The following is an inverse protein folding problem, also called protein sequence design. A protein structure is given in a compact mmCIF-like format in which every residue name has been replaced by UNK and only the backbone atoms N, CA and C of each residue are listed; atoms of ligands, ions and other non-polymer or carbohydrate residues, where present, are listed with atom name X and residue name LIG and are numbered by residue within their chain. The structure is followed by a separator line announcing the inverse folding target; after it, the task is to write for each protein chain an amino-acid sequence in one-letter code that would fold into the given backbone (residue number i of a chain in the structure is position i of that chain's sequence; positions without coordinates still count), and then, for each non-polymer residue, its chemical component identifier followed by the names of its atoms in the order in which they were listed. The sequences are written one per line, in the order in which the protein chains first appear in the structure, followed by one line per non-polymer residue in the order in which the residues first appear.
data_IF_177896373093
#
_entry.id   IF_177896373093
#
_cell.length_a   1.000
_cell.length_b   1.000
_cell.length_c   1.000
_cell.angle_alpha   90.00
_cell.angle_beta   90.00
_cell.angle_gamma   90.00
#
_symmetry.space_group_name_H-M   'P 1'
#
loop_
_entity.id
_entity.type
_entity.pdbx_description
1 polymer ?
#
# COMPACT_ATOMS: atom_id res chain seq x y z
N UNK A 1 18.65 -7.93 -24.25
CA UNK A 1 17.58 -7.21 -23.71
C UNK A 1 16.11 -7.91 -23.38
N UNK A 2 15.45 -7.83 -22.40
CA UNK A 2 14.35 -8.22 -22.01
C UNK A 2 13.83 -9.15 -22.21
N UNK A 3 13.29 -10.54 -22.28
CA UNK A 3 12.60 -11.72 -22.65
C UNK A 3 11.58 -11.52 -22.10
N UNK A 4 10.59 -12.27 -22.74
CA UNK A 4 9.39 -12.97 -21.88
C UNK A 4 9.52 -14.04 -20.89
N UNK A 5 10.73 -14.44 -20.38
CA UNK A 5 11.42 -15.00 -19.13
C UNK A 5 12.13 -14.38 -18.29
N UNK A 6 11.87 -12.82 -18.47
CA UNK A 6 12.38 -12.27 -17.42
C UNK A 6 11.88 -12.47 -16.03
N UNK A 7 13.13 -11.40 -15.70
CA UNK A 7 12.31 -11.51 -13.86
C UNK A 7 12.46 -9.45 -13.59
N UNK A 8 11.16 -8.75 -13.29
CA UNK A 8 11.49 -7.85 -12.72
C UNK A 8 11.24 -7.69 -11.55
N UNK A 9 12.62 -6.93 -10.49
CA UNK A 9 12.27 -6.70 -9.63
C UNK A 9 11.75 -5.26 -9.01
N UNK A 10 10.85 -5.25 -8.25
CA UNK A 10 10.59 -3.77 -8.07
C UNK A 10 10.63 -3.28 -6.77
N UNK A 11 12.45 -2.64 -6.25
CA UNK A 11 12.47 -2.24 -5.26
C UNK A 11 12.57 -0.84 -5.06
N UNK A 12 11.72 -0.27 -4.39
CA UNK A 12 10.99 1.08 -3.50
C UNK A 12 9.68 1.24 -3.02
N UNK A 13 8.98 2.62 -3.31
CA UNK A 13 8.05 2.60 -2.56
C UNK A 13 6.49 2.31 -3.39
N UNK A 14 5.65 3.02 -2.82
CA UNK A 14 4.09 2.25 -3.80
C UNK A 14 4.09 2.50 -5.51
N UNK A 15 4.63 3.54 -6.00
CA UNK A 15 4.90 4.35 -6.95
C UNK A 15 5.88 3.43 -7.56
N UNK A 16 6.87 2.98 -6.99
CA UNK A 16 7.98 1.64 -7.74
C UNK A 16 7.22 0.32 -7.91
N UNK A 17 6.32 -0.07 -7.15
CA UNK A 17 5.59 -1.08 -7.02
C UNK A 17 4.31 -1.41 -7.79
N UNK A 18 3.67 0.07 -7.92
CA UNK A 18 2.08 0.09 -8.98
C UNK A 18 2.88 0.08 -10.76
N UNK A 19 3.69 0.85 -10.26
CA UNK A 19 4.10 1.22 -11.90
C UNK A 19 5.38 -0.21 -12.55
N UNK A 20 5.84 -0.54 -12.04
CA UNK A 20 6.76 -1.60 -11.76
C UNK A 20 5.67 -3.10 -12.42
N UNK A 21 4.62 -3.02 -11.79
CA UNK A 21 3.67 -4.10 -11.63
C UNK A 21 3.19 -4.27 -12.97
N UNK A 22 3.17 -2.45 -13.24
CA UNK A 22 1.74 -2.40 -14.71
C UNK A 22 2.80 -2.87 -16.01
N UNK A 23 4.21 -2.16 -15.77
CA UNK A 23 4.94 -2.65 -16.93
C UNK A 23 5.79 -4.20 -16.92
N UNK A 24 5.36 -4.73 -16.16
CA UNK A 24 5.55 -6.27 -15.82
C UNK A 24 4.27 -7.02 -16.64
N UNK A 25 3.37 -6.64 -16.23
CA UNK A 25 2.01 -7.20 -16.95
C UNK A 25 2.01 -6.89 -18.10
N UNK A 26 1.97 -5.82 -18.68
CA UNK A 26 2.39 -5.22 -20.16
C UNK A 26 3.19 -5.44 -21.31
N UNK A 27 4.49 -5.68 -20.51
CA UNK A 27 5.82 -6.23 -21.50
C UNK A 27 5.75 -7.55 -21.79
N UNK A 28 5.69 -7.68 -22.84
CA UNK A 28 5.10 -9.02 -24.09
C UNK A 28 4.35 -9.90 -23.49
N UNK A 29 3.13 -9.28 -22.97
CA UNK A 29 1.63 -9.54 -22.50
C UNK A 29 1.86 -10.47 -20.73
N UNK A 30 3.01 -9.98 -20.37
CA UNK A 30 3.18 -10.44 -18.68
C UNK A 30 4.59 -10.95 -18.64
N UNK A 31 5.03 -10.23 -17.37
CA UNK A 31 6.65 -11.51 -17.08
C UNK A 31 6.41 -11.58 -16.18
N UNK A 32 7.09 -12.33 -15.14
CA UNK A 32 7.15 -12.37 -14.13
C UNK A 32 7.55 -11.22 -13.07
N UNK A 33 7.40 -11.06 -12.09
CA UNK A 33 8.48 -9.97 -10.85
C UNK A 33 7.56 -10.04 -9.37
N UNK A 34 8.83 -9.19 -9.49
CA UNK A 34 8.50 -9.20 -7.20
C UNK A 34 8.60 -7.86 -7.04
N UNK A 35 8.13 -7.78 -6.04
CA UNK A 35 7.89 -6.72 -5.11
C UNK A 35 9.04 -6.67 -3.76
N UNK A 36 9.54 -5.91 -3.44
CA UNK A 36 10.57 -5.20 -2.44
C UNK A 36 10.03 -4.19 -1.90
N UNK A 37 9.36 -3.75 -1.63
CA UNK A 37 8.16 -2.27 -0.32
C UNK A 37 9.33 -1.91 0.50
N UNK A 38 10.18 -0.43 0.23
CA UNK A 38 10.64 0.45 1.48
C UNK A 38 10.10 0.86 1.91
N UNK A 39 8.91 1.26 1.55
CA UNK A 39 8.08 2.16 2.53
C UNK A 39 6.74 1.83 3.34
N UNK A 40 6.59 1.99 4.87
CA UNK A 40 5.33 1.39 5.33
C UNK A 40 4.14 1.44 4.74
N UNK A 41 3.69 2.44 4.30
CA UNK A 41 2.74 2.57 3.07
C UNK A 41 2.53 1.17 1.81
N UNK A 42 3.42 1.23 1.12
CA UNK A 42 3.99 0.10 0.29
C UNK A 42 4.01 -1.58 1.03
N UNK A 43 4.38 -1.66 1.59
CA UNK A 43 4.96 -2.69 2.91
C UNK A 43 3.29 -3.29 3.21
N UNK A 44 2.81 -2.50 3.51
CA UNK A 44 1.28 -2.69 4.03
C UNK A 44 -0.09 -2.66 3.32
N UNK A 45 0.21 -1.93 1.97
CA UNK A 45 -1.28 -1.51 0.60
C UNK A 45 -0.55 -1.70 -0.58
N UNK A 46 0.44 -0.60 -0.82
CA UNK A 46 0.74 -0.97 -2.39
C UNK A 46 0.91 -2.07 -2.78
N UNK A 47 2.08 -2.65 -2.31
CA UNK A 47 2.62 -3.78 -2.65
C UNK A 47 1.73 -5.56 -2.99
N UNK A 48 0.67 -5.62 -1.70
CA UNK A 48 -0.23 -6.47 -1.56
C UNK A 48 -1.61 -5.98 -2.53
N UNK A 49 -2.06 -7.66 -3.06
CA UNK A 49 -3.52 -7.25 -3.47
C UNK A 49 -3.17 -7.26 -4.97
N UNK A 50 -2.32 -6.82 -5.78
CA UNK A 50 -2.18 -7.38 -7.28
C UNK A 50 -2.78 -6.10 -7.98
N UNK A 51 -3.16 -4.55 -7.49
CA UNK A 51 -3.58 -3.74 -7.99
C UNK A 51 -2.20 -2.99 -8.24
N UNK A 52 -2.17 -2.54 -10.04
CA UNK A 52 -1.16 -2.22 -10.49
C UNK A 52 -1.12 -1.24 -11.82
N UNK A 53 -0.74 -0.04 -11.87
CA UNK A 53 -1.34 1.12 -12.40
C UNK A 53 -0.68 2.44 -12.39
N UNK A 54 -0.74 3.38 -13.37
CA UNK A 54 -0.33 4.70 -13.36
C UNK A 54 -1.04 5.70 -13.23
N UNK A 55 -0.70 7.00 -13.10
CA UNK A 55 -1.66 8.17 -13.16
C UNK A 55 -1.47 8.49 -14.91
N UNK A 56 -3.00 9.06 -15.02
CA UNK A 56 -2.86 9.44 -16.58
C UNK A 56 -3.92 10.76 -16.47
N UNK A 57 -3.52 11.72 -16.77
CA UNK A 57 -4.83 12.90 -17.07
C UNK A 57 -4.83 13.52 -16.05
N UNK A 58 -3.70 13.85 -14.54
CA UNK A 58 -4.06 14.07 -13.78
C UNK A 58 -4.68 13.30 -12.68
N UNK A 59 -5.22 12.13 -13.54
CA UNK A 59 -6.22 10.91 -12.56
C UNK A 59 -5.40 10.20 -11.88
N UNK A 60 -5.41 9.90 -10.73
CA UNK A 60 -4.29 8.89 -10.21
C UNK A 60 -5.03 7.11 -10.78
N UNK A 61 -3.96 6.47 -10.73
CA UNK A 61 -4.17 4.89 -10.65
C UNK A 61 -5.59 4.51 -12.70
N UNK A 62 -5.66 5.28 -13.12
CA UNK A 62 -6.62 5.92 -13.92
C UNK A 62 -6.23 4.62 -15.18
N UNK A 63 -4.91 4.38 -15.20
CA UNK A 63 -4.93 2.99 -15.92
C UNK A 63 -4.05 1.87 -15.19
N UNK A 64 -4.48 0.95 -15.15
CA UNK A 64 -3.87 -0.48 -14.47
C UNK A 64 -4.80 -1.47 -14.97
N UNK A 65 -4.13 -3.04 -13.70
CA UNK A 65 -4.59 -4.01 -14.69
C UNK A 65 -4.51 -4.54 -13.05
N UNK A 66 -4.97 -5.77 -12.78
CA UNK A 66 -4.88 -6.37 -11.65
C UNK A 66 -4.37 -7.76 -11.85
N UNK A 67 -2.88 -7.07 -11.37
CA UNK A 67 -1.36 -8.43 -11.91
C UNK A 67 -1.04 -8.89 -10.58
N UNK A 68 -1.13 -9.69 -9.87
CA UNK A 68 -0.11 -10.13 -8.95
C UNK A 68 1.00 -10.54 -8.80
N UNK A 69 1.74 -9.84 -7.87
CA UNK A 69 3.14 -10.35 -7.83
C UNK A 69 3.51 -11.56 -7.93
N UNK A 70 4.56 -12.03 -8.40
CA UNK A 70 5.00 -13.93 -7.94
C UNK A 70 5.11 -13.87 -6.81
N UNK A 71 6.28 -12.49 -5.76
CA UNK A 71 6.49 -12.78 -4.54
C UNK A 71 5.98 -11.30 -3.82
N UNK A 72 6.42 -10.81 -2.67
CA UNK A 72 6.34 -9.38 -2.13
C UNK A 72 7.37 -10.12 -0.66
N UNK A 73 8.50 -9.18 -0.57
CA UNK A 73 9.42 -9.60 0.10
C UNK A 73 9.36 -8.96 0.88
N UNK A 74 8.68 -8.82 1.84
CA UNK A 74 8.89 -7.97 3.39
C UNK A 74 10.11 -7.26 4.68
N UNK A 75 11.03 -6.19 4.50
CA UNK A 75 11.94 -6.31 4.88
C UNK A 75 12.00 -4.73 5.77
N UNK A 76 11.27 -4.84 7.43
CA UNK A 76 11.04 -3.63 7.56
C UNK A 76 12.79 -3.01 8.44
N UNK A 77 13.59 -3.81 7.93
CA UNK A 77 14.91 -2.53 8.18
C UNK A 77 14.83 -1.50 7.21
N UNK A 78 13.89 -1.39 6.34
CA UNK A 78 14.25 0.03 5.25
C UNK A 78 13.60 0.80 6.36
N UNK A 79 12.60 0.71 6.77
CA UNK A 79 11.80 1.78 7.86
C UNK A 79 12.80 2.36 9.13
N UNK A 80 14.09 2.04 9.10
CA UNK A 80 14.93 2.89 9.74
C UNK A 80 15.39 3.98 9.36
N UNK A 81 15.67 4.42 7.75
CA UNK A 81 15.82 5.24 7.14
C UNK A 81 14.37 5.98 7.04
N UNK A 82 13.56 5.44 6.88
CA UNK A 82 12.25 6.09 6.40
C UNK A 82 11.71 7.55 6.94
N UNK A 83 11.54 8.86 6.17
CA UNK A 83 10.91 9.99 7.00
C UNK A 83 9.58 9.67 7.96
N UNK A 84 9.71 10.51 8.76
CA UNK A 84 7.89 10.39 10.05
C UNK A 84 7.13 10.53 9.02
N UNK A 85 7.28 11.73 8.08
CA UNK A 85 5.87 12.11 7.35
C UNK A 85 5.51 10.68 6.62
N UNK A 86 6.26 9.79 5.63
CA UNK A 86 6.48 8.48 4.90
C UNK A 86 5.55 7.66 6.04
N UNK A 87 6.47 7.28 6.93
CA UNK A 87 5.83 6.61 8.57
C UNK A 87 4.46 6.70 8.37
N UNK A 88 4.27 7.80 9.07
CA UNK A 88 2.85 8.19 9.87
C UNK A 88 1.75 7.78 8.45
N UNK A 89 1.85 7.98 7.22
CA UNK A 89 0.97 7.99 6.36
C UNK A 89 1.01 6.51 5.61
N UNK A 90 2.11 5.25 6.11
CA UNK A 90 1.80 3.99 5.93
C UNK A 90 1.31 3.57 7.42
N UNK A 91 1.51 4.37 8.39
CA UNK A 91 0.92 4.11 9.71
C UNK A 91 -0.89 4.07 9.60
N UNK A 92 -0.80 5.39 9.23
CA UNK A 92 -2.59 5.58 8.74
C UNK A 92 -3.19 4.20 8.44
N UNK A 93 -2.61 3.68 7.21
CA UNK A 93 -3.42 2.57 6.75
C UNK A 93 -3.12 1.48 7.67
N UNK A 94 -2.24 1.21 8.56
CA UNK A 94 -2.41 0.17 9.82
C UNK A 94 -3.76 0.19 10.75
N UNK A 95 -3.72 1.59 10.98
CA UNK A 95 -5.04 1.85 12.20
C UNK A 95 -6.64 1.43 11.29
N UNK A 96 -6.12 1.93 10.11
CA UNK A 96 -7.55 1.58 9.23
C UNK A 96 -7.51 -0.46 8.98
N UNK A 97 -6.57 -0.99 8.86
CA UNK A 97 -6.65 -2.38 9.26
C UNK A 97 -6.96 -3.07 10.39
N UNK A 98 -6.56 -2.18 11.45
CA UNK A 98 -6.98 -2.50 13.09
C UNK A 98 -9.02 -2.14 13.02
N UNK A 99 -9.54 -1.15 12.62
CA UNK A 99 -10.30 -0.82 12.45
C UNK A 99 -12.00 -1.73 11.79
N UNK A 100 -11.14 -1.98 10.54
CA UNK A 100 -11.74 -3.47 9.79
C UNK A 100 -11.36 -4.76 10.09
N UNK A 101 -10.54 -5.13 11.13
CA UNK A 101 -10.36 -6.40 11.34
C UNK A 101 -10.81 -7.02 12.93
N UNK A 102 -9.66 -6.60 14.16
CA UNK A 102 -9.97 -7.26 15.44
C UNK A 102 -9.73 -6.10 16.50
N UNK A 103 -10.46 -5.82 17.54
CA UNK A 103 -10.14 -5.05 18.63
C UNK A 103 -8.77 -4.82 18.78
N UNK A 104 -8.04 -6.09 19.21
CA UNK A 104 -6.95 -6.23 19.67
C UNK A 104 -6.00 -5.89 18.95
N UNK A 105 -6.15 -5.78 17.48
CA UNK A 105 -4.73 -5.31 16.75
C UNK A 105 -5.06 -3.69 16.41
N UNK A 106 -6.54 -3.09 16.23
CA UNK A 106 -6.89 -2.15 16.32
C UNK A 106 -5.75 -1.17 18.15
N UNK A 107 -6.15 -2.02 19.49
CA UNK A 107 -5.31 -1.79 20.49
C UNK A 107 -4.25 -1.59 20.06
N UNK A 108 -3.57 -2.27 19.46
CA UNK A 108 -1.81 -2.71 19.61
C UNK A 108 -1.92 -1.53 18.57
N UNK A 109 -2.13 -1.22 17.73
CA UNK A 109 -1.82 -0.26 17.10
C UNK A 109 -2.17 1.29 17.78
N UNK A 110 -3.05 1.27 18.45
CA UNK A 110 -2.87 2.76 19.29
C UNK A 110 -2.38 2.98 20.12
N UNK A 111 -1.99 1.86 21.05
CA UNK A 111 -0.98 1.45 22.07
C UNK A 111 0.47 1.87 21.94
N UNK A 112 1.09 1.18 20.30
CA UNK A 112 2.48 1.60 19.84
C UNK A 112 3.09 3.09 20.32
N UNK A 113 3.87 2.91 20.69
CA UNK A 113 5.43 4.02 21.12
C UNK A 113 5.80 4.42 19.44
N UNK A 114 5.34 5.51 18.84
CA UNK A 114 5.81 5.49 17.76
C UNK A 114 6.82 6.78 17.70
N UNK A 115 7.36 7.41 18.89
CA UNK A 115 8.83 8.23 19.13
C UNK A 115 10.03 7.25 19.16
N UNK A 116 9.64 6.25 20.12
CA UNK A 116 10.62 5.19 20.45
C UNK A 116 10.32 3.97 20.26
N UNK A 117 10.32 3.74 18.78
CA UNK A 117 10.20 2.38 17.73
C UNK A 117 10.54 1.11 18.25
N UNK A 118 10.39 0.07 18.82
CA UNK A 118 10.63 -1.13 18.53
C UNK A 118 10.20 -1.86 17.12
N UNK A 119 11.55 -1.56 16.66
CA UNK A 119 11.51 -2.18 15.08
C UNK A 119 10.64 -3.69 15.52
N UNK A 120 11.12 -4.82 16.26
CA UNK A 120 10.44 -6.23 16.45
C UNK A 120 9.64 -6.16 16.70
N UNK A 121 8.80 -5.20 17.31
CA UNK A 121 7.14 -5.12 17.19
C UNK A 121 6.65 -4.71 16.06
N UNK A 122 7.29 -3.57 15.40
CA UNK A 122 6.41 -3.23 14.36
C UNK A 122 6.65 -4.62 13.26
N UNK A 123 7.51 -4.83 13.05
CA UNK A 123 7.75 -6.46 12.41
C UNK A 123 6.18 -6.60 12.58
N UNK A 124 6.25 -7.26 13.81
CA UNK A 124 5.00 -7.96 14.13
C UNK A 124 3.39 -7.49 13.41
N UNK A 125 3.29 -6.36 13.89
CA UNK A 125 2.18 -5.36 13.25
C UNK A 125 2.42 -4.76 11.55
N UNK A 126 3.25 -5.14 10.98
CA UNK A 126 3.40 -5.05 9.39
C UNK A 126 2.78 -6.31 9.02
N UNK A 127 3.22 -7.64 9.41
CA UNK A 127 2.56 -8.71 9.30
C UNK A 127 1.50 -9.00 9.61
N UNK A 128 0.59 -8.21 10.83
CA UNK A 128 -0.17 -8.69 10.76
C UNK A 128 -1.21 -7.49 10.29
N UNK A 129 -1.02 -6.27 9.97
CA UNK A 129 -1.71 -5.79 8.71
C UNK A 129 -1.65 -6.07 7.63
N UNK A 130 -0.83 -6.84 6.97
CA UNK A 130 -0.53 -7.54 5.76
C UNK A 130 -1.84 -8.34 5.84
N UNK A 131 -1.60 -9.78 6.53
CA UNK A 131 -2.24 -10.65 6.67
C UNK A 131 -3.95 -10.48 6.48
N UNK A 132 -4.31 -9.59 7.40
CA UNK A 132 -5.80 -8.47 7.19
C UNK A 132 -6.20 -8.03 5.69
N UNK A 133 -4.97 -7.77 5.28
CA UNK A 133 -5.53 -7.40 3.73
C UNK A 133 -5.23 -8.64 2.73
N UNK A 134 -4.24 -9.38 3.08
CA UNK A 134 -4.85 -11.06 2.00
C UNK A 134 -5.81 -11.46 2.07
N UNK A 135 -6.45 -11.54 3.54
CA UNK A 135 -7.46 -12.32 3.58
C UNK A 135 -8.75 -11.64 2.78
N UNK A 136 -8.81 -10.46 3.06
CA UNK A 136 -10.37 -9.82 2.25
C UNK A 136 -9.55 -9.85 0.80
N UNK A 137 -8.22 -9.92 0.23
CA UNK A 137 -8.48 -9.72 -1.40
C UNK A 137 -8.05 -11.08 -1.99
N UNK A 138 -8.23 -12.17 -0.94
CA UNK A 138 -8.12 -13.53 -1.11
C UNK A 138 -9.97 -14.24 -1.51
N UNK A 139 -10.38 -13.29 -0.65
CA UNK A 139 -12.22 -13.80 -0.34
C UNK A 139 -12.23 -12.78 -1.72
N UNK A 140 -12.58 -11.48 -2.25
CA UNK A 140 -12.59 -10.86 -3.07
C UNK A 140 -11.62 -10.34 -4.07
N UNK A 141 -10.83 -10.64 -4.96
CA UNK A 141 -9.88 -10.54 -5.64
C UNK A 141 -10.33 -9.14 -6.29
N UNK A 142 -11.10 -8.98 -7.49
CA UNK A 142 -11.66 -8.08 -7.98
C UNK A 142 -12.58 -6.49 -7.56
N UNK A 143 -12.53 -6.89 -6.10
CA UNK A 143 -12.99 -5.46 -5.09
C UNK A 143 -14.30 -5.27 -6.09
N UNK A 144 -15.66 -6.80 -5.99
CA UNK A 144 -16.77 -6.47 -5.69
C UNK A 144 -17.96 -6.80 -5.12
N UNK A 145 -17.48 -6.95 -3.81
CA UNK A 145 -17.76 -7.36 -2.21
C UNK A 145 -17.01 -6.49 -0.78
N UNK A 146 -16.32 -7.54 -0.16
CA UNK A 146 -15.88 -7.27 0.60
C UNK A 146 -14.26 -6.50 0.96
N UNK A 147 -14.11 -6.78 -0.04
CA UNK A 147 -12.79 -6.11 -0.34
C UNK A 147 -12.74 -4.42 -0.46
N UNK A 148 -14.06 -3.90 -0.91
CA UNK A 148 -14.77 -2.24 -0.16
C UNK A 148 -14.15 -1.79 1.00
N UNK A 149 -13.93 -2.74 1.54
CA UNK A 149 -13.79 -2.19 3.25
C UNK A 149 -12.42 -1.69 3.75
N UNK A 150 -11.82 -2.69 2.89
CA UNK A 150 -10.00 -1.67 2.37
C UNK A 150 -10.36 -0.19 1.94
N UNK A 151 -11.60 0.35 1.48
CA UNK A 151 -11.58 1.50 0.84
C UNK A 151 -12.16 2.36 1.91
N UNK A 152 -12.13 2.13 3.28
CA UNK A 152 -12.60 2.67 4.45
C UNK A 152 -11.65 3.99 4.59
N UNK A 153 -12.74 5.21 4.76
CA UNK A 153 -11.70 6.67 4.85
C UNK A 153 -11.62 7.75 3.41
N UNK A 154 -11.83 6.53 2.26
CA UNK A 154 -10.58 7.00 0.81
C UNK A 154 -11.54 7.65 0.08
N UNK A 155 -12.88 7.78 0.25
CA UNK A 155 -13.85 8.13 -0.45
C UNK A 155 -13.68 9.81 0.31
N UNK A 156 -13.66 10.22 1.18
CA UNK A 156 -13.18 11.71 1.77
C UNK A 156 -11.81 11.96 1.61
N UNK A 157 -10.76 10.91 1.94
CA UNK A 157 -9.32 11.15 1.77
C UNK A 157 -8.92 11.70 -0.05
N UNK A 158 -9.65 10.88 -1.04
CA UNK A 158 -9.31 11.12 -2.58
C UNK A 158 -9.94 12.66 -2.46
N UNK A 159 -10.82 13.15 -2.46
CA UNK A 159 -11.21 14.43 -2.28
C UNK A 159 -10.51 15.24 -1.15
N UNK A 160 -9.91 15.33 -0.64
CA UNK A 160 -8.87 15.73 0.17
C UNK A 160 -7.50 15.85 -0.69
N UNK A 161 -7.13 14.41 -1.33
CA UNK A 161 -5.75 15.23 -2.06
C UNK A 161 -5.72 15.47 -3.34
N UNK A 162 -6.81 15.70 -4.14
CA UNK A 162 -7.29 16.08 -5.44
C UNK A 162 -7.27 17.52 -5.10
N UNK A 163 -8.18 17.99 -3.91
CA UNK A 163 -7.97 19.33 -3.53
C UNK A 163 -6.79 20.35 -3.45
N UNK A 164 -5.78 19.18 -2.84
CA UNK A 164 -4.56 19.63 -2.17
C UNK A 164 -3.63 19.90 -3.43
N UNK A 165 -4.12 18.79 -4.04
CA UNK A 165 -3.32 18.67 -5.17
C UNK A 165 -3.60 19.51 -6.19
N UNK A 166 -4.81 20.22 -6.66
CA UNK A 166 -5.00 21.54 -7.29
C UNK A 166 -4.38 22.85 -6.57
N UNK A 167 -4.58 23.06 -4.98
CA UNK A 167 -3.76 23.91 -4.80
C UNK A 167 -2.51 23.97 -4.91
N UNK A 168 -1.52 23.33 -5.61
CA UNK A 168 -0.19 22.77 -5.45
C UNK A 168 0.93 22.46 -4.18
N UNK A 169 -0.59 21.46 -3.19
CA UNK A 169 -0.10 21.40 -1.69
C UNK A 169 -0.36 20.14 -1.55
N UNK A 170 0.31 19.15 -2.33
CA UNK A 170 0.22 17.61 -2.13
C UNK A 170 0.16 17.43 -0.20
N UNK A 171 -0.55 16.39 -0.32
CA UNK A 171 -0.60 15.57 1.03
C UNK A 171 -0.09 14.14 0.66
N UNK A 172 0.39 13.27 2.03
CA UNK A 172 0.72 11.74 1.59
C UNK A 172 -0.77 11.19 1.63
N UNK A 173 -0.54 9.51 0.67
CA UNK A 173 -2.25 9.11 0.85
C UNK A 173 -2.69 9.14 2.56
N UNK A 174 -1.85 8.36 3.19
CA UNK A 174 -1.85 8.19 4.47
C UNK A 174 -2.79 9.26 5.64
N UNK A 175 -2.40 10.75 5.14
CA UNK A 175 -3.04 11.30 6.09
C UNK A 175 -3.94 11.81 5.51
N UNK A 176 -4.74 11.66 4.01
CA UNK A 176 -6.08 12.08 3.71
C UNK A 176 -6.84 10.83 3.79
N UNK A 177 -6.49 9.51 3.74
CA UNK A 177 -6.91 8.59 4.66
C UNK A 177 -7.62 8.87 6.04
N UNK A 178 -6.42 8.99 7.26
CA UNK A 178 -6.74 9.41 8.02
C UNK A 178 -8.28 10.81 8.57
N UNK A 179 -7.70 11.63 8.05
CA UNK A 179 -8.60 12.38 7.96
C UNK A 179 -10.31 11.73 7.42
N UNK A 180 -10.20 11.11 6.50
CA UNK A 180 -11.25 10.44 6.07
C UNK A 180 -12.31 9.59 7.34
N UNK A 181 -10.97 9.04 7.90
CA UNK A 181 -12.13 7.93 9.12
C UNK A 181 -12.23 8.55 10.14
N UNK A 182 -12.25 9.79 10.21
CA UNK A 182 -12.42 10.88 11.51
C UNK A 182 -13.46 11.68 11.04
#
# INVERSE_FOLDING_TARGET
GATRHSLLINLGGGMVTDLGGFAAATFKRGIAYINIPTTLLAMVDASVGGKTGINFNGLKNEIGVFAPASSVLLETGFLRSLDARNFFSGYAEMLKHGLISTSDHLVELLSFDTENIDYSALRTMVGRSVQVKEDIVEQDPKEHGIRKALNLGHTIGHAFESLALAENRPVLHGYAVAWGLV
#
